data_IF_526443295157
#
_entry.id   IF_526443295157
#
_cell.length_a   1.000
_cell.length_b   1.000
_cell.length_c   1.000
_cell.angle_alpha   90.00
_cell.angle_beta   90.00
_cell.angle_gamma   90.00
#
_symmetry.space_group_name_H-M   'P 1'
#
loop_
_entity.id
_entity.type
_entity.pdbx_description
1 polymer ?
#
# COMPACT_ATOMS: atom_id res chain seq x y z
N UNK A 1 1.71 -25.17 -1.11
CA UNK A 1 1.23 -24.05 -0.70
C UNK A 1 -0.44 -23.82 -0.70
N UNK A 2 -0.30 -22.98 0.56
CA UNK A 2 -1.90 -22.72 0.87
C UNK A 2 -2.52 -21.29 0.24
N UNK A 3 -3.15 -21.07 -0.17
CA UNK A 3 -3.97 -20.00 -0.71
C UNK A 3 -4.46 -19.08 0.16
N UNK A 4 -4.08 -17.72 0.34
CA UNK A 4 -4.68 -16.84 1.66
C UNK A 4 -6.27 -17.06 1.86
N UNK A 5 -6.32 -16.71 2.99
CA UNK A 5 -8.11 -17.19 3.20
C UNK A 5 -8.03 -16.12 4.00
N UNK A 6 -9.25 -15.19 3.95
CA UNK A 6 -9.54 -13.71 4.18
C UNK A 6 -9.82 -13.93 6.34
N UNK A 7 -10.18 -15.05 6.61
CA UNK A 7 -10.07 -15.39 7.88
C UNK A 7 -9.40 -15.49 9.29
N UNK A 8 -7.94 -16.22 8.08
CA UNK A 8 -6.69 -16.53 8.78
C UNK A 8 -5.27 -15.84 8.59
N UNK A 9 -5.71 -15.05 7.09
CA UNK A 9 -4.24 -14.31 6.53
C UNK A 9 -4.38 -13.09 6.87
N UNK A 10 -3.69 -12.27 7.36
CA UNK A 10 -4.21 -10.74 7.31
C UNK A 10 -3.43 -9.96 5.81
N UNK A 11 -4.18 -8.63 5.57
CA UNK A 11 -3.65 -7.67 4.28
C UNK A 11 -2.31 -7.35 5.15
N UNK A 12 -1.08 -6.94 4.62
CA UNK A 12 0.01 -6.74 5.49
C UNK A 12 0.20 -5.56 4.21
N UNK A 13 -0.30 -5.27 3.37
CA UNK A 13 0.17 -3.94 2.75
C UNK A 13 -1.07 -3.66 1.45
N UNK A 14 -1.25 -2.37 1.43
CA UNK A 14 -1.95 -1.58 0.34
C UNK A 14 -1.34 -1.04 -0.60
N UNK A 15 -1.68 -0.55 -1.42
CA UNK A 15 -0.86 0.13 -2.52
C UNK A 15 -1.67 1.19 -3.02
N UNK A 16 -1.90 2.50 -2.93
CA UNK A 16 -2.83 3.08 -3.48
C UNK A 16 -1.93 4.15 -4.77
N UNK A 17 -2.53 4.44 -5.68
CA UNK A 17 -2.21 5.13 -6.92
C UNK A 17 -3.81 6.35 -7.42
N UNK A 18 -3.64 7.39 -7.33
CA UNK A 18 -4.25 8.24 -7.65
C UNK A 18 -3.74 9.13 -9.19
N UNK A 19 -4.71 8.97 -9.84
CA UNK A 19 -4.56 9.93 -11.31
C UNK A 19 -5.67 10.66 -11.47
N UNK A 20 -5.38 11.94 -11.79
CA UNK A 20 -6.74 12.80 -12.69
C UNK A 20 -6.94 12.63 -13.89
N UNK A 21 -8.22 12.27 -14.65
CA UNK A 21 -8.84 12.11 -16.03
C UNK A 21 -7.67 13.24 -16.47
N UNK A 22 -7.14 12.53 -17.70
CA UNK A 22 -6.21 13.26 -18.75
C UNK A 22 -5.04 13.75 -18.26
N UNK A 23 -4.26 13.62 -16.92
CA UNK A 23 -3.13 13.65 -16.71
C UNK A 23 -2.22 12.54 -16.98
N UNK A 24 -0.80 12.86 -17.54
CA UNK A 24 -0.19 11.88 -17.73
C UNK A 24 0.91 11.36 -16.53
N UNK A 25 0.87 11.82 -15.46
CA UNK A 25 1.23 11.19 -14.45
C UNK A 25 0.12 11.27 -13.18
N UNK A 26 0.43 10.32 -12.34
CA UNK A 26 -0.22 10.27 -11.36
C UNK A 26 0.06 11.48 -9.70
N UNK A 27 -1.17 12.11 -9.30
CA UNK A 27 -0.56 12.71 -9.29
C UNK A 27 -0.39 12.71 -6.63
N UNK A 28 -0.69 10.94 -6.75
CA UNK A 28 -0.67 10.16 -5.41
C UNK A 28 -0.27 9.03 -5.33
N UNK A 29 0.62 8.33 -4.99
CA UNK A 29 1.26 6.92 -4.66
C UNK A 29 1.18 6.89 -3.39
N UNK A 30 1.21 6.25 -2.73
CA UNK A 30 0.76 6.19 -1.05
C UNK A 30 0.67 4.28 -0.79
N UNK A 31 1.82 4.03 -0.17
CA UNK A 31 2.01 1.98 0.34
C UNK A 31 1.73 2.37 1.77
N UNK A 32 0.43 1.48 2.33
CA UNK A 32 -0.25 1.25 3.84
C UNK A 32 0.52 0.57 4.02
N UNK A 33 1.36 -0.19 5.22
CA UNK A 33 2.37 -0.91 5.87
C UNK A 33 1.90 -1.66 6.81
N UNK A 34 1.50 -2.83 7.05
CA UNK A 34 1.69 -3.45 8.05
C UNK A 34 2.97 -3.71 9.20
N UNK A 35 3.64 -3.01 10.03
CA UNK A 35 4.66 -2.96 10.53
C UNK A 35 5.71 -1.80 10.08
N UNK A 36 7.08 -1.46 10.21
CA UNK A 36 7.87 -0.51 9.35
C UNK A 36 7.82 -1.09 8.07
N UNK A 37 8.07 -0.37 7.09
CA UNK A 37 8.75 -0.23 6.06
C UNK A 37 9.74 1.33 5.78
N UNK A 38 10.54 0.54 4.56
CA UNK A 38 11.55 1.71 4.34
C UNK A 38 11.18 2.98 3.61
N UNK A 39 11.66 3.93 3.45
CA UNK A 39 10.86 4.86 2.58
C UNK A 39 10.85 4.82 1.29
N UNK A 40 10.05 5.17 0.43
CA UNK A 40 10.22 4.67 -1.27
C UNK A 40 9.78 6.07 -1.66
N UNK A 41 11.10 6.16 -2.65
CA UNK A 41 10.99 7.81 -3.09
C UNK A 41 10.13 7.46 -4.63
N UNK A 42 9.44 8.90 -4.21
CA UNK A 42 7.93 8.95 -5.18
C UNK A 42 6.69 8.55 -4.59
N UNK A 43 7.10 7.79 -3.67
CA UNK A 43 5.82 7.36 -2.53
C UNK A 43 5.73 7.56 -1.47
N UNK A 44 4.27 7.75 -0.71
CA UNK A 44 4.15 7.90 0.78
C UNK A 44 4.30 6.53 1.47
N UNK A 45 4.94 6.38 2.45
CA UNK A 45 4.77 5.53 3.17
C UNK A 45 4.08 5.96 4.70
N UNK A 46 2.84 4.93 4.57
CA UNK A 46 2.43 4.93 5.93
C UNK A 46 2.41 3.40 6.70
N UNK A 47 2.90 3.50 8.10
CA UNK A 47 3.33 2.23 8.67
C UNK A 47 2.48 2.39 9.64
N UNK A 48 1.46 1.07 9.64
CA UNK A 48 0.71 0.93 11.31
C UNK A 48 1.33 -0.28 12.16
N UNK A 49 0.89 -0.49 13.46
CA UNK A 49 1.39 -1.34 14.11
C UNK A 49 0.51 -2.82 14.45
N UNK A 50 -0.94 -2.50 13.59
CA UNK A 50 -2.35 -2.99 13.60
C UNK A 50 -2.78 -2.92 12.30
N UNK A 51 -3.69 -4.05 11.76
CA UNK A 51 -4.45 -3.58 10.63
C UNK A 51 -5.76 -3.13 10.64
#
# INVERSE_FOLDING_TARGET
GVFPEPQQDPVIAIAAVALRQGAREPFLRAVFSLRGCAPLRGAAVRSFDSE
#
